data_IF_029091453692
#
_entry.id   IF_029091453692
#
_cell.length_a   1.000
_cell.length_b   1.000
_cell.length_c   1.000
_cell.angle_alpha   90.00
_cell.angle_beta   90.00
_cell.angle_gamma   90.00
#
_symmetry.space_group_name_H-M   'P 1'
#
loop_
_entity.id
_entity.type
_entity.pdbx_description
1 polymer ?
#
# COMPACT_ATOMS: atom_id res chain seq x y z
N UNK A 1 -6.37 7.35 -5.58
CA UNK A 1 -6.46 6.83 -6.85
C UNK A 1 -7.31 5.53 -6.35
N UNK A 2 -6.80 4.72 -5.16
CA UNK A 2 -7.34 3.14 -5.10
C UNK A 2 -8.66 3.25 -3.97
N UNK A 3 -8.79 4.12 -3.36
CA UNK A 3 -10.45 4.83 -2.83
C UNK A 3 -11.50 5.20 -4.01
N UNK A 4 -11.03 5.98 -4.79
CA UNK A 4 -12.02 6.25 -6.09
C UNK A 4 -12.25 5.18 -7.05
N UNK A 5 -11.27 4.21 -7.51
CA UNK A 5 -11.12 2.47 -7.41
C UNK A 5 -12.87 1.92 -7.04
N UNK A 6 -12.25 1.77 -5.86
CA UNK A 6 -13.45 1.36 -4.97
C UNK A 6 -14.71 1.89 -4.86
N UNK A 7 -15.22 2.65 -5.04
CA UNK A 7 -16.11 3.66 -4.78
C UNK A 7 -17.10 3.79 -6.38
N UNK A 8 -15.84 3.83 -7.15
CA UNK A 8 -16.26 4.06 -8.82
C UNK A 8 -16.60 2.87 -9.61
N UNK A 9 -15.88 1.70 -8.92
CA UNK A 9 -15.40 0.06 -10.12
C UNK A 9 -15.98 -0.98 -8.71
N UNK A 10 -15.96 -1.23 -7.80
CA UNK A 10 -16.12 -2.04 -6.66
C UNK A 10 -17.33 -2.17 -6.63
N UNK A 11 -17.84 -0.76 -5.73
CA UNK A 11 -18.87 -0.80 -4.92
C UNK A 11 -19.51 0.43 -5.11
N UNK A 12 -20.28 0.69 -5.94
CA UNK A 12 -20.89 2.12 -6.33
C UNK A 12 -22.08 2.83 -5.04
N UNK A 13 -22.27 1.94 -4.17
CA UNK A 13 -22.85 1.63 -2.93
C UNK A 13 -22.13 2.51 -1.44
N UNK A 14 -21.09 2.67 -1.65
CA UNK A 14 -20.43 2.77 -0.75
C UNK A 14 -20.41 4.43 -0.24
N UNK A 15 -20.48 4.62 0.83
CA UNK A 15 -20.95 5.91 1.37
C UNK A 15 -19.49 6.22 2.20
N UNK A 16 -20.02 7.13 3.60
CA UNK A 16 -18.82 7.30 4.67
C UNK A 16 -18.30 7.12 4.93
N UNK A 17 -18.70 5.48 5.52
CA UNK A 17 -18.28 4.64 6.51
C UNK A 17 -17.43 3.76 5.66
N UNK A 18 -17.48 3.64 4.03
CA UNK A 18 -16.58 2.53 3.36
C UNK A 18 -15.33 3.87 3.84
N UNK A 19 -15.30 5.40 3.12
CA UNK A 19 -14.01 5.94 3.06
C UNK A 19 -13.73 5.97 4.57
N UNK A 20 -14.43 6.61 5.57
CA UNK A 20 -13.79 5.97 7.17
C UNK A 20 -12.89 5.28 6.88
N UNK A 21 -13.71 3.87 7.12
CA UNK A 21 -12.94 2.64 7.19
C UNK A 21 -11.64 2.52 6.69
N UNK A 22 -11.56 2.87 4.80
CA UNK A 22 -10.03 2.87 4.02
C UNK A 22 -9.10 3.74 4.90
N UNK A 23 -9.59 5.05 5.58
CA UNK A 23 -8.58 6.01 5.90
C UNK A 23 -8.12 5.66 7.22
N UNK A 24 -8.84 4.40 7.95
CA UNK A 24 -8.49 4.16 9.03
C UNK A 24 -7.58 2.72 9.08
N UNK A 25 -7.70 2.07 8.47
CA UNK A 25 -6.81 1.11 7.77
C UNK A 25 -5.82 1.24 6.98
N UNK A 26 -5.62 2.73 6.25
CA UNK A 26 -4.42 3.23 5.55
C UNK A 26 -3.93 3.61 6.77
N UNK A 27 -4.21 4.53 7.54
CA UNK A 27 -3.31 5.10 8.62
C UNK A 27 -2.34 4.32 9.53
N UNK A 28 -3.23 3.17 9.83
CA UNK A 28 -3.04 1.61 10.90
C UNK A 28 -1.58 1.51 9.93
N UNK A 29 -1.94 1.01 8.99
CA UNK A 29 -0.65 0.20 8.30
C UNK A 29 0.35 1.49 8.31
N UNK A 30 0.26 2.76 8.01
CA UNK A 30 0.72 3.63 7.52
C UNK A 30 2.01 3.98 9.10
N UNK A 31 1.01 3.54 10.22
CA UNK A 31 1.72 3.83 11.60
C UNK A 31 2.73 2.95 11.47
N UNK A 32 2.49 1.19 11.39
CA UNK A 32 3.39 0.30 11.45
C UNK A 32 4.70 0.56 10.43
N UNK A 33 4.82 0.83 9.31
CA UNK A 33 6.09 1.42 8.44
C UNK A 33 6.65 2.61 9.29
N UNK A 34 5.60 3.39 10.01
CA UNK A 34 6.43 5.22 10.43
C UNK A 34 7.11 4.36 11.73
N UNK A 35 6.64 3.50 12.44
CA UNK A 35 6.93 2.77 13.69
C UNK A 35 8.55 1.81 13.56
N UNK A 36 8.51 1.12 12.67
CA UNK A 36 9.51 0.00 12.28
C UNK A 36 10.34 0.60 11.69
N UNK A 37 10.26 1.26 10.49
CA UNK A 37 11.28 1.44 9.19
C UNK A 37 12.10 3.15 9.85
N UNK A 38 12.84 4.11 8.85
CA UNK A 38 13.46 5.21 8.93
C UNK A 38 12.69 6.18 9.21
N UNK A 39 12.96 6.74 10.01
CA UNK A 39 12.88 8.08 10.63
C UNK A 39 12.30 9.58 9.71
N UNK A 40 13.44 9.08 8.26
CA UNK A 40 13.78 10.30 7.56
C UNK A 40 12.56 9.26 5.93
N UNK A 41 11.63 9.65 5.42
CA UNK A 41 10.91 9.56 3.90
C UNK A 41 12.02 9.93 2.91
N UNK A 42 12.85 11.17 3.34
CA UNK A 42 14.06 12.06 2.55
C UNK A 42 15.31 10.31 2.18
N UNK A 43 15.74 10.13 3.60
CA UNK A 43 16.59 8.83 3.86
C UNK A 43 16.48 7.58 3.23
N UNK A 44 14.91 7.33 3.12
CA UNK A 44 14.27 5.96 3.24
C UNK A 44 14.37 6.03 1.54
N UNK A 45 14.45 7.20 1.07
CA UNK A 45 14.23 7.10 -0.33
C UNK A 45 12.81 6.58 -1.22
N UNK A 46 12.12 6.50 -2.07
CA UNK A 46 10.81 6.72 -2.63
C UNK A 46 10.06 5.14 -2.36
N UNK A 47 10.85 4.41 -1.69
CA UNK A 47 9.94 3.36 -1.06
C UNK A 47 8.70 3.84 0.67
N UNK A 48 10.13 4.91 0.98
CA UNK A 48 9.73 5.16 2.14
C UNK A 48 8.20 6.26 1.99
N UNK A 49 7.91 6.75 0.44
CA UNK A 49 7.13 7.55 0.17
C UNK A 49 5.98 6.55 -0.87
N UNK A 50 5.89 6.20 -1.97
CA UNK A 50 5.63 5.31 -3.01
C UNK A 50 5.18 4.17 -2.35
N UNK A 51 6.01 3.56 -1.87
CA UNK A 51 5.95 2.05 -1.35
C UNK A 51 4.90 2.10 -0.08
N UNK A 52 5.37 2.58 0.55
CA UNK A 52 4.07 2.98 1.87
C UNK A 52 2.79 3.32 1.20
N UNK A 53 2.75 4.56 0.52
CA UNK A 53 1.66 4.59 0.02
C UNK A 53 0.59 3.64 -1.01
N UNK A 54 1.49 2.88 -1.55
CA UNK A 54 1.00 1.60 -2.15
C UNK A 54 0.33 0.45 -1.06
N UNK A 55 1.11 0.32 0.11
CA UNK A 55 1.40 -0.48 1.23
C UNK A 55 -0.13 -0.09 1.72
N UNK A 56 -0.40 1.04 2.48
CA UNK A 56 -1.50 1.61 2.87
C UNK A 56 -2.94 1.26 2.09
N UNK A 57 -2.73 1.71 0.89
CA UNK A 57 -3.61 1.27 0.15
C UNK A 57 -4.33 0.24 -0.35
N UNK A 58 -3.38 -0.66 -0.76
CA UNK A 58 -3.49 -2.03 -0.39
C UNK A 58 -4.17 -2.97 0.75
N UNK A 59 -3.49 -2.88 1.46
CA UNK A 59 -4.55 -3.25 2.79
C UNK A 59 -5.74 -2.69 2.94
N UNK A 60 -5.73 -1.67 2.78
CA UNK A 60 -7.24 -0.66 2.99
C UNK A 60 -7.92 -1.42 2.13
N UNK A 61 -7.69 -1.73 0.84
CA UNK A 61 -8.81 -1.44 0.04
C UNK A 61 -9.18 -3.51 0.41
N UNK A 62 -7.98 -3.88 0.20
CA UNK A 62 -8.62 -5.87 1.08
C UNK A 62 -9.47 -5.66 2.17
N UNK A 63 -9.36 -4.76 2.89
CA UNK A 63 -10.05 -4.68 4.05
C UNK A 63 -11.55 -4.73 3.63
N UNK A 64 -11.74 -3.23 2.90
CA UNK A 64 -13.13 -3.13 2.55
C UNK A 64 -13.72 -4.01 1.15
N UNK A 65 -13.27 -4.86 0.43
CA UNK A 65 -13.51 -6.43 -0.12
C UNK A 65 -13.91 -7.79 0.51
N UNK A 66 -13.56 -7.17 1.92
CA UNK A 66 -13.98 -8.17 2.94
C UNK A 66 -12.59 -9.40 3.20
N UNK A 67 -11.77 -9.06 3.02
CA UNK A 67 -10.35 -9.75 3.55
C UNK A 67 -10.67 -9.66 4.83
N UNK A 68 -9.51 -11.27 5.59
CA UNK A 68 -9.39 -10.75 7.06
C UNK A 68 -8.18 -10.05 7.22
N UNK A 69 -8.07 -9.62 8.57
CA UNK A 69 -6.51 -9.04 9.27
C UNK A 69 -5.34 -9.68 8.79
N UNK A 70 -5.32 -10.81 8.58
CA UNK A 70 -4.01 -11.38 8.21
C UNK A 70 -4.02 -11.22 6.40
N UNK A 71 -4.77 -11.20 5.72
CA UNK A 71 -4.82 -11.12 4.31
C UNK A 71 -4.83 -9.28 4.15
N UNK A 72 -5.15 -8.60 5.07
CA UNK A 72 -4.76 -6.99 4.75
C UNK A 72 -3.48 -6.52 4.96
N UNK A 73 -2.80 -7.45 5.98
CA UNK A 73 -1.18 -7.49 6.32
C UNK A 73 -0.48 -7.74 4.96
N UNK A 74 -1.07 -9.29 4.47
CA UNK A 74 -0.38 -9.91 3.62
C UNK A 74 -0.25 -8.63 2.09
N UNK A 75 -1.50 -8.31 1.47
CA UNK A 75 -1.39 -7.09 0.95
C UNK A 75 -1.10 -5.75 0.96
N UNK A 76 -0.52 -5.41 2.48
CA UNK A 76 0.34 -4.49 2.47
C UNK A 76 1.84 -4.96 2.12
N UNK A 77 1.87 -5.99 2.57
CA UNK A 77 3.42 -6.88 2.55
C UNK A 77 3.79 -6.94 1.05
N UNK A 78 2.74 -7.60 0.04
CA UNK A 78 3.10 -7.31 -1.50
C UNK A 78 3.49 -6.11 -2.20
N UNK A 79 2.30 -5.26 -1.77
CA UNK A 79 2.27 -4.22 -2.45
C UNK A 79 4.00 -2.87 -1.88
N UNK A 80 4.34 -3.41 -0.76
CA UNK A 80 5.65 -3.17 -0.19
C UNK A 80 6.89 -3.84 -0.50
N UNK A 81 6.59 -5.48 -1.25
CA UNK A 81 7.50 -6.10 -1.36
C UNK A 81 8.36 -5.34 -3.29
N UNK A 82 6.82 -5.33 -3.83
CA UNK A 82 7.11 -4.59 -5.07
C UNK A 82 7.68 -2.97 -5.26
N UNK A 83 8.17 -2.08 -4.01
CA UNK A 83 8.64 -1.44 -4.13
C UNK A 83 9.79 -0.99 -3.45
N UNK A 84 10.85 -2.39 -2.81
CA UNK A 84 11.71 -2.02 -1.98
C UNK A 84 13.36 -2.02 -2.98
N UNK A 85 14.20 -1.14 -2.15
CA UNK A 85 15.19 -0.91 -2.72
C UNK A 85 15.16 0.51 -3.76
N UNK A 86 13.85 0.99 -3.76
CA UNK A 86 13.21 1.94 -4.67
C UNK A 86 13.93 3.24 -4.18
N UNK A 87 14.56 4.48 -4.92
CA UNK A 87 15.76 5.39 -4.69
C UNK A 87 14.64 6.85 -5.14
N UNK A 88 15.07 7.36 -4.24
CA UNK A 88 14.48 8.94 -5.17
C UNK A 88 15.59 9.87 -5.34
N UNK A 89 15.75 9.63 -6.39
CA UNK A 89 16.78 10.45 -7.41
C UNK A 89 15.76 11.22 -8.99
N UNK A 90 15.24 12.38 -8.29
CA UNK A 90 13.58 12.67 -9.70
C UNK A 90 14.51 13.69 -10.68
N UNK A 91 14.20 13.82 -11.62
CA UNK A 91 15.00 15.16 -12.90
C UNK A 91 14.98 16.31 -12.30
N UNK A 92 16.21 16.84 -12.17
CA UNK A 92 16.12 17.97 -12.02
C UNK A 92 15.88 18.31 -10.35
N UNK A 93 15.58 17.29 -9.58
CA UNK A 93 14.58 17.61 -8.15
C UNK A 93 13.53 18.01 -8.02
N UNK A 94 12.95 17.68 -9.50
CA UNK A 94 11.27 18.23 -9.62
C UNK A 94 10.61 16.94 -9.11
N UNK A 95 9.45 17.00 -8.77
CA UNK A 95 8.33 16.27 -8.29
C UNK A 95 6.90 16.05 -9.40
N UNK A 96 8.12 15.72 -10.59
CA UNK A 96 7.69 15.23 -11.97
C UNK A 96 7.86 14.05 -12.50
N UNK A 97 9.00 13.88 -12.74
CA UNK A 97 9.88 12.28 -13.46
C UNK A 97 10.46 11.95 -12.37
N UNK A 98 10.34 10.70 -11.74
CA UNK A 98 9.88 9.74 -12.40
C UNK A 98 8.44 9.45 -11.31
N UNK A 99 7.75 10.60 -10.30
CA UNK A 99 7.14 10.88 -9.47
C UNK A 99 6.04 10.18 -10.23
N UNK A 100 5.18 11.00 -10.92
CA UNK A 100 3.76 10.62 -11.49
C UNK A 100 4.03 9.85 -12.04
N UNK A 101 4.50 8.89 -12.67
CA UNK A 101 4.01 7.23 -13.04
C UNK A 101 4.32 6.52 -11.90
N UNK A 102 5.31 6.43 -11.09
CA UNK A 102 5.52 6.22 -10.04
C UNK A 102 4.13 5.91 -9.15
N UNK A 103 3.53 7.40 -8.96
CA UNK A 103 2.14 6.69 -8.37
C UNK A 103 1.18 6.72 -9.33
N UNK A 104 1.08 6.03 -10.39
CA UNK A 104 0.31 5.74 -10.72
C UNK A 104 0.78 4.28 -10.89
N UNK A 105 1.70 3.67 -11.23
CA UNK A 105 2.24 2.11 -11.24
C UNK A 105 2.22 2.00 -9.59
N UNK A 106 2.12 2.43 -8.33
CA UNK A 106 1.91 2.18 -7.44
C UNK A 106 0.52 2.25 -6.56
N UNK A 107 -0.47 2.55 -7.64
CA UNK A 107 -1.93 2.30 -7.71
C UNK A 107 -2.46 0.92 -8.10
N UNK A 108 -2.13 0.75 -8.84
CA UNK A 108 -2.14 -0.29 -9.77
C UNK A 108 -1.89 -1.84 -8.99
N UNK A 109 -0.44 -1.78 -8.33
CA UNK A 109 0.32 -2.81 -7.72
C UNK A 109 -0.56 -2.68 -6.25
N UNK A 110 -0.83 -1.72 -5.78
CA UNK A 110 -1.81 -1.66 -4.44
C UNK A 110 -3.44 -2.53 -4.80
N UNK A 111 -4.02 -1.92 -6.07
CA UNK A 111 -4.78 -3.09 -6.17
C UNK A 111 -4.70 -3.92 -6.79
N UNK A 112 -3.70 -4.55 -7.40
CA UNK A 112 -3.18 -6.08 -7.77
C UNK A 112 -2.97 -6.85 -6.27
N UNK A 113 -2.41 -6.41 -5.32
CA UNK A 113 -1.78 -6.88 -3.91
C UNK A 113 -3.20 -7.26 -3.18
N UNK A 114 -3.98 -6.32 -3.27
CA UNK A 114 -5.40 -6.43 -2.31
C UNK A 114 -5.97 -8.22 -3.26
N UNK A 115 -5.91 -8.00 -4.56
CA UNK A 115 -6.60 -9.64 -5.08
C UNK A 115 -5.79 -10.22 -4.53
N UNK A 116 -4.45 -10.58 -5.19
CA UNK A 116 -4.04 -11.44 -4.93
C UNK A 116 -3.60 -11.78 -3.03
N UNK A 117 -4.31 -10.84 -2.40
CA UNK A 117 -3.86 -11.54 -0.91
C UNK A 117 -5.34 -12.37 -0.74
N UNK A 118 -6.87 -11.42 -1.10
CA UNK A 118 -8.34 -12.36 -0.97
C UNK A 118 -8.06 -13.62 -1.69
N UNK A 119 -7.06 -13.69 -2.67
CA UNK A 119 -7.38 -15.68 -3.58
C UNK A 119 -6.09 -16.33 -2.87
N UNK A 120 -5.05 -15.49 -1.84
CA UNK A 120 -4.35 -16.52 -0.81
C UNK A 120 -4.49 -16.59 0.54
N UNK A 121 -4.23 -17.86 0.73
CA UNK A 121 -4.29 -18.24 1.95
C UNK A 121 -3.25 -17.48 3.32
N UNK A 122 -3.82 -17.21 3.88
CA UNK A 122 -2.58 -16.51 4.99
C UNK A 122 -1.45 -17.37 5.68
N UNK A 123 -1.82 -18.77 5.41
CA UNK A 123 -0.85 -19.92 5.87
C UNK A 123 0.32 -20.35 4.66
N UNK A 124 0.30 -19.58 3.61
CA UNK A 124 0.97 -19.81 2.60
C UNK A 124 1.82 -18.59 2.08
N UNK A 125 1.69 -17.38 3.03
CA UNK A 125 2.53 -16.20 3.03
C UNK A 125 4.06 -16.76 2.89
N UNK A 126 5.06 -16.43 2.09
CA UNK A 126 6.16 -16.34 2.56
C UNK A 126 7.09 -15.68 3.38
N UNK A 127 6.74 -14.54 3.14
CA UNK A 127 7.45 -12.93 3.81
C UNK A 127 6.31 -12.19 4.44
N UNK A 128 6.68 -12.31 5.75
CA UNK A 128 5.46 -11.53 6.92
C UNK A 128 5.83 -9.79 7.12
N UNK A 129 4.78 -9.05 7.38
CA UNK A 129 4.91 -7.71 6.74
C UNK A 129 6.33 -7.39 7.45
N UNK A 130 6.19 -7.62 8.93
CA UNK A 130 7.51 -7.30 10.09
C UNK A 130 8.45 -7.13 9.31
N UNK A 131 8.94 -8.71 8.06
CA UNK A 131 10.22 -8.54 7.62
C UNK A 131 10.80 -7.73 6.57
N UNK A 132 9.82 -7.27 6.04
CA UNK A 132 9.45 -6.37 4.93
C UNK A 132 9.70 -5.12 5.09
N UNK A 133 9.22 -4.76 6.46
CA UNK A 133 9.63 -3.28 6.80
C UNK A 133 10.75 -3.25 7.50
N UNK A 134 11.54 -4.16 7.86
CA UNK A 134 12.58 -4.31 8.62
C UNK A 134 13.92 -4.68 7.55
N UNK A 135 13.48 -4.47 5.84
CA UNK A 135 14.34 -4.85 4.76
C UNK A 135 14.19 -3.28 4.41
#
# INVERSE_FOLDING_TARGET
AVLMYYLVIENHEADFQQIKKFLLVAGEIGSIFKKGATISAAMGGCQAEIGVSSAMAAGALCELLGGSPEQVLMAAEIAMEHHLGLTCDPIGGLVQVPCIERNSMGAIKAINAAELALETKPENVKVPLDKVVST
#
